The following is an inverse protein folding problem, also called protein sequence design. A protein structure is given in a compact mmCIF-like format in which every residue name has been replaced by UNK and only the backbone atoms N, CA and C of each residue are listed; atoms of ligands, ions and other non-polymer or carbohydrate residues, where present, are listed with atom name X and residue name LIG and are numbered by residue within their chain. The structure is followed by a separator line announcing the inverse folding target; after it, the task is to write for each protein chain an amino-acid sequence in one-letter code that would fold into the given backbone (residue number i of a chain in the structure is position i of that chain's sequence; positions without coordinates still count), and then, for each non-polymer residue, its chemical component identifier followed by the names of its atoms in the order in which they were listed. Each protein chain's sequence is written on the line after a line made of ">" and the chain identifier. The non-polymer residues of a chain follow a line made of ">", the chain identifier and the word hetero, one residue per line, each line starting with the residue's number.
data_IF_899580004062
#
_entry.id   IF_899580004062
#
_cell.length_a   1.000
_cell.length_b   1.000
_cell.length_c   1.000
_cell.angle_alpha   90.00
_cell.angle_beta   90.00
_cell.angle_gamma   90.00
#
_symmetry.space_group_name_H-M   'P 1'
#
loop_
_entity.id
_entity.type
_entity.pdbx_description
1 polymer ?
#
# COMPACT_ATOMS: atom_id res chain seq x y z
N UNK A 1 21.10 23.66 -28.19
CA UNK A 1 21.24 22.15 -27.75
C UNK A 1 20.33 22.39 -26.87
N UNK A 2 18.87 21.41 -27.23
CA UNK A 2 18.40 21.11 -25.74
C UNK A 2 17.23 19.52 -26.32
N UNK A 3 18.41 18.56 -26.22
CA UNK A 3 17.99 17.20 -25.76
C UNK A 3 17.30 17.50 -24.53
N UNK A 4 15.96 17.15 -24.99
CA UNK A 4 14.84 16.80 -23.05
C UNK A 4 15.09 15.52 -23.59
N UNK A 5 15.42 14.55 -23.51
CA UNK A 5 15.46 13.11 -23.35
C UNK A 5 13.65 13.16 -22.85
N UNK A 6 13.11 12.38 -24.30
CA UNK A 6 11.12 12.38 -23.75
C UNK A 6 10.94 11.50 -22.56
N UNK A 7 12.14 10.49 -22.11
CA UNK A 7 11.23 9.78 -21.16
C UNK A 7 11.36 10.49 -19.68
N UNK A 8 12.31 11.42 -19.58
CA UNK A 8 12.88 11.82 -18.31
C UNK A 8 11.47 13.36 -17.94
N UNK A 9 10.87 13.69 -18.79
CA UNK A 9 9.84 14.75 -18.87
C UNK A 9 8.81 13.74 -18.28
N UNK A 10 8.12 12.73 -19.19
CA UNK A 10 7.09 12.08 -19.30
C UNK A 10 6.84 11.31 -17.21
N UNK A 11 8.20 10.80 -17.12
CA UNK A 11 8.49 10.13 -16.01
C UNK A 11 8.49 11.14 -14.90
N UNK A 12 8.67 12.41 -15.10
CA UNK A 12 8.57 13.89 -13.72
C UNK A 12 7.05 14.07 -14.16
N UNK A 13 6.68 14.39 -15.18
CA UNK A 13 5.03 14.41 -14.73
C UNK A 13 4.07 13.47 -13.79
N UNK A 14 4.56 12.29 -14.41
CA UNK A 14 4.03 10.97 -13.57
C UNK A 14 3.98 10.97 -12.11
N UNK A 15 5.36 11.36 -11.82
CA UNK A 15 5.31 11.55 -10.53
C UNK A 15 4.49 12.66 -9.83
N UNK A 16 4.37 13.62 -10.71
CA UNK A 16 4.04 14.95 -10.09
C UNK A 16 2.25 15.02 -9.83
N UNK A 17 2.05 13.93 -10.66
CA UNK A 17 0.45 13.68 -10.99
C UNK A 17 -0.07 13.14 -9.72
N UNK A 18 0.99 11.71 -9.44
CA UNK A 18 0.70 10.97 -8.45
C UNK A 18 1.32 11.79 -7.44
N UNK A 19 1.94 12.87 -6.56
CA UNK A 19 1.74 13.49 -5.88
C UNK A 19 0.78 14.45 -5.55
N UNK A 20 0.20 15.05 -6.26
CA UNK A 20 -0.95 15.98 -6.58
C UNK A 20 -2.31 15.29 -6.22
N UNK A 21 -2.38 14.15 -6.68
CA UNK A 21 -3.59 13.09 -6.70
C UNK A 21 -3.02 11.64 -5.24
N UNK A 22 -2.46 12.29 -4.07
CA UNK A 22 -2.56 11.72 -2.90
C UNK A 22 -3.37 12.23 -2.38
N UNK A 23 -4.50 11.61 -2.09
CA UNK A 23 -5.59 11.45 -1.02
C UNK A 23 -5.03 11.42 0.41
N UNK A 24 -5.11 13.01 1.25
CA UNK A 24 -4.62 13.23 2.20
C UNK A 24 -5.25 12.63 3.74
N UNK A 25 -6.99 12.65 3.61
CA UNK A 25 -7.85 11.91 4.33
C UNK A 25 -7.34 10.99 5.03
N UNK A 26 -7.20 11.20 7.17
CA UNK A 26 -6.72 9.76 7.37
C UNK A 26 -7.41 9.09 7.61
N UNK A 27 -8.02 8.01 7.14
CA UNK A 27 -8.41 7.18 7.06
C UNK A 27 -8.44 6.20 8.49
N UNK A 28 -9.29 5.74 8.89
CA UNK A 28 -9.35 4.94 10.62
C UNK A 28 -9.49 3.70 10.04
N UNK A 29 -8.27 3.33 9.76
CA UNK A 29 -8.17 1.35 9.31
C UNK A 29 -7.90 0.53 10.98
N UNK A 30 -8.46 -0.38 10.54
CA UNK A 30 -8.71 -1.52 11.78
C UNK A 30 -7.08 -2.41 11.86
N UNK A 31 -6.69 -2.02 13.11
CA UNK A 31 -5.44 -3.02 13.26
C UNK A 31 -5.67 -4.54 13.85
N UNK A 32 -3.87 -4.74 13.41
CA UNK A 32 -3.91 -6.37 13.82
C UNK A 32 -2.39 -6.81 14.51
N UNK A 33 -2.17 -7.67 15.16
CA UNK A 33 -0.60 -7.95 15.14
C UNK A 33 -0.67 -9.67 15.16
N UNK A 34 0.16 -9.74 13.79
CA UNK A 34 0.62 -10.97 13.79
C UNK A 34 0.91 -12.48 15.16
N UNK A 35 0.82 -13.22 15.34
CA UNK A 35 0.91 -14.29 16.32
C UNK A 35 2.56 -15.51 15.69
N UNK A 36 1.51 -15.83 14.92
CA UNK A 36 2.68 -16.60 13.75
C UNK A 36 2.64 -16.63 12.89
N UNK A 37 3.53 -17.32 11.61
CA UNK A 37 3.33 -17.55 10.42
C UNK A 37 4.08 -18.63 10.04
N UNK A 38 3.23 -19.63 9.13
CA UNK A 38 3.45 -21.03 8.94
C UNK A 38 2.49 -21.54 7.30
N UNK A 39 3.57 -22.13 6.47
CA UNK A 39 2.70 -22.93 5.05
C UNK A 39 1.83 -21.78 4.88
N UNK A 40 2.06 -20.40 4.66
CA UNK A 40 1.67 -19.65 3.82
C UNK A 40 0.61 -19.03 4.68
N UNK A 41 0.03 -19.61 5.84
CA UNK A 41 -1.11 -19.03 7.08
C UNK A 41 -0.08 -18.43 8.04
N UNK A 42 -0.99 -17.30 8.16
CA UNK A 42 -0.63 -16.13 9.25
C UNK A 42 -1.85 -16.53 10.33
N UNK A 43 -1.50 -16.40 11.68
CA UNK A 43 -2.19 -16.14 12.63
C UNK A 43 -2.45 -14.97 13.54
N UNK A 44 -3.48 -13.72 13.49
CA UNK A 44 -3.56 -12.55 13.45
C UNK A 44 -4.46 -12.03 14.76
N UNK A 45 -4.39 -11.61 15.94
CA UNK A 45 -4.77 -10.71 16.53
C UNK A 45 -5.27 -9.61 16.43
N UNK A 46 -6.62 -9.35 16.99
CA UNK A 46 -7.22 -7.93 16.53
C UNK A 46 -8.03 -8.27 15.45
N UNK A 47 -8.18 -6.73 14.49
CA UNK A 47 -8.89 -7.03 13.32
C UNK A 47 -10.71 -7.60 13.45
N UNK A 48 -10.91 -7.09 14.69
CA UNK A 48 -12.65 -7.30 15.20
C UNK A 48 -13.65 -7.02 14.50
N UNK A 49 -13.29 -6.42 13.04
CA UNK A 49 -14.52 -6.04 12.62
C UNK A 49 -14.23 -6.75 10.72
N UNK A 50 -12.93 -7.82 10.84
CA UNK A 50 -12.69 -8.13 9.85
C UNK A 50 -14.16 -9.43 8.85
N UNK A 51 -14.03 -9.49 8.23
CA UNK A 51 -14.85 -10.67 7.64
C UNK A 51 -14.25 -12.14 6.31
N UNK A 52 -14.95 -12.54 6.54
CA UNK A 52 -14.43 -14.25 5.95
C UNK A 52 -14.37 -13.51 4.17
N UNK A 53 -13.28 -13.97 3.72
CA UNK A 53 -12.51 -13.63 2.33
C UNK A 53 -12.57 -12.14 1.94
N UNK A 54 -12.17 -11.14 2.91
CA UNK A 54 -11.71 -10.24 3.07
C UNK A 54 -9.88 -10.04 3.16
N UNK A 55 -9.49 -9.35 2.22
CA UNK A 55 -8.23 -9.18 1.95
C UNK A 55 -7.42 -7.92 3.29
N UNK A 56 -6.57 -8.42 3.45
CA UNK A 56 -5.80 -8.03 4.56
C UNK A 56 -4.10 -7.46 4.18
N UNK A 57 -3.71 -6.63 4.72
CA UNK A 57 -2.31 -6.22 3.99
C UNK A 57 -1.44 -6.34 5.20
N UNK A 58 -0.17 -7.26 5.11
CA UNK A 58 1.03 -6.79 6.17
C UNK A 58 1.52 -5.79 5.87
N UNK A 59 2.25 -4.95 7.19
CA UNK A 59 2.92 -3.77 7.38
C UNK A 59 4.26 -3.66 6.78
N UNK A 60 4.90 -5.33 6.85
CA UNK A 60 5.92 -6.00 5.45
C UNK A 60 6.40 -5.45 4.45
N UNK A 61 4.87 -5.21 4.02
CA UNK A 61 4.76 -5.36 2.37
C UNK A 61 4.55 -6.03 1.64
N UNK A 62 4.48 -7.46 2.07
CA UNK A 62 4.65 -9.34 1.50
C UNK A 62 3.29 -9.48 2.20
N UNK A 63 2.79 -9.36 0.63
CA UNK A 63 1.10 -10.63 0.18
C UNK A 63 1.44 -11.63 0.03
#
# INVERSE_FOLDING_TARGET
>A
LKHVSPGTAEVSSILEERILGADTSAELEETGRVLSIGDGIARVYGLRNVQAEEMVEFSSGLK
#
